data_IF_813436316175
#
_entry.id   IF_813436316175
#
_cell.length_a   1.000
_cell.length_b   1.000
_cell.length_c   1.000
_cell.angle_alpha   90.00
_cell.angle_beta   90.00
_cell.angle_gamma   90.00
#
_symmetry.space_group_name_H-M   'P 1'
#
loop_
_entity.id
_entity.type
_entity.pdbx_description
1 polymer ?
#
# COMPACT_ATOMS: atom_id res chain seq x y z
N UNK A 1 -11.43 12.34 38.29
CA UNK A 1 -11.79 12.05 38.08
C UNK A 1 -11.94 11.87 37.30
N UNK A 2 -12.59 11.60 37.62
CA UNK A 2 -12.19 11.18 36.89
C UNK A 2 -12.27 10.95 35.92
N UNK A 3 -11.62 10.51 36.52
CA UNK A 3 -12.60 10.23 35.95
C UNK A 3 -12.97 10.09 34.67
N UNK A 4 -13.08 9.41 34.99
CA UNK A 4 -13.11 9.44 34.03
C UNK A 4 -13.06 9.46 33.48
N UNK A 5 -13.40 9.16 33.12
CA UNK A 5 -14.03 8.80 32.67
C UNK A 5 -14.10 8.97 31.68
N UNK A 6 -14.11 8.74 31.50
CA UNK A 6 -13.87 8.57 31.28
C UNK A 6 -14.56 7.87 30.13
N UNK A 7 -14.32 7.73 29.96
CA UNK A 7 -15.23 7.08 29.31
C UNK A 7 -15.45 7.37 29.08
N UNK A 8 -15.69 6.63 28.78
CA UNK A 8 -16.22 6.92 28.31
C UNK A 8 -16.65 6.51 27.58
N UNK A 9 -17.17 6.35 27.67
CA UNK A 9 -17.17 5.77 26.91
C UNK A 9 -17.30 5.87 26.09
N UNK A 10 -17.76 6.05 25.53
CA UNK A 10 -17.70 6.38 24.07
C UNK A 10 -17.10 6.01 23.58
N UNK A 11 -16.47 5.87 23.10
CA UNK A 11 -16.12 5.87 22.86
C UNK A 11 -15.84 4.38 22.17
N UNK A 12 -16.41 3.77 22.92
CA UNK A 12 -16.61 2.19 22.57
C UNK A 12 -16.36 1.79 21.31
N UNK A 13 -17.27 2.90 20.48
CA UNK A 13 -17.29 2.30 19.00
C UNK A 13 -15.73 2.55 18.76
N UNK A 14 -15.19 3.51 19.07
CA UNK A 14 -13.86 3.55 18.21
C UNK A 14 -12.80 2.29 18.79
N UNK A 15 -13.21 1.66 20.40
CA UNK A 15 -12.78 0.87 19.98
C UNK A 15 -12.58 -0.06 19.73
N UNK A 16 -12.93 -0.47 18.46
CA UNK A 16 -13.82 -1.43 18.08
C UNK A 16 -12.93 -1.29 16.73
N UNK A 17 -13.02 -0.01 16.14
CA UNK A 17 -11.86 0.04 15.52
C UNK A 17 -10.54 0.46 15.76
N UNK A 18 -10.37 0.03 16.47
CA UNK A 18 -8.93 -0.47 16.81
C UNK A 18 -8.41 -0.99 17.16
N UNK A 19 -9.62 -2.29 17.08
CA UNK A 19 -8.98 -3.52 17.45
C UNK A 19 -8.56 -4.37 16.44
N UNK A 20 -7.94 -3.85 15.29
CA UNK A 20 -6.95 -4.22 14.29
C UNK A 20 -5.87 -3.73 14.36
N UNK A 21 -4.76 -3.53 13.34
CA UNK A 21 -3.72 -3.50 13.75
C UNK A 21 -3.87 -1.83 13.01
N UNK A 22 -3.21 -1.21 13.40
CA UNK A 22 -2.94 0.55 13.39
C UNK A 22 -2.20 1.03 12.62
N UNK A 23 -1.92 1.88 10.81
CA UNK A 23 -0.75 1.83 10.49
C UNK A 23 0.20 2.96 11.69
N UNK A 24 1.55 3.34 11.58
CA UNK A 24 2.17 3.77 12.16
C UNK A 24 2.33 5.27 11.68
N UNK A 25 1.50 5.55 10.45
CA UNK A 25 1.79 7.56 10.71
C UNK A 25 0.34 7.17 9.33
N UNK A 26 0.17 8.40 9.41
CA UNK A 26 -1.09 9.07 8.69
C UNK A 26 -1.66 8.51 7.81
N UNK A 27 -2.11 8.04 6.41
CA UNK A 27 -2.48 7.67 5.35
C UNK A 27 -3.77 8.74 4.87
N UNK A 28 -3.27 8.90 3.45
CA UNK A 28 -3.90 9.37 2.83
C UNK A 28 -5.27 8.49 2.11
N UNK A 29 -6.32 8.99 1.49
CA UNK A 29 -7.30 8.02 1.03
C UNK A 29 -6.93 6.51 0.01
N UNK A 30 -5.89 6.46 -1.01
CA UNK A 30 -5.47 5.72 -1.52
C UNK A 30 -4.74 4.36 -0.35
N UNK A 31 -3.84 5.38 0.30
CA UNK A 31 -2.99 4.30 1.11
C UNK A 31 -4.15 3.94 1.94
N UNK A 32 -4.84 4.45 2.25
CA UNK A 32 -5.73 3.75 3.77
C UNK A 32 -6.67 2.78 3.47
N UNK A 33 -6.95 2.92 1.95
CA UNK A 33 -7.82 1.94 1.06
C UNK A 33 -7.07 0.90 1.15
N UNK A 34 -5.63 0.81 0.65
CA UNK A 34 -4.73 -0.39 0.58
C UNK A 34 -4.28 -0.87 1.86
N UNK A 35 -4.74 -0.53 2.73
CA UNK A 35 -4.36 -0.70 4.20
C UNK A 35 -5.65 -1.38 4.77
N UNK A 36 -6.66 -1.11 4.51
CA UNK A 36 -7.59 -1.78 4.94
C UNK A 36 -7.75 -3.32 4.12
N UNK A 37 -7.60 -2.79 3.12
CA UNK A 37 -7.77 -3.75 1.95
C UNK A 37 -6.73 -5.42 2.45
N UNK A 38 -6.20 -4.50 2.99
CA UNK A 38 -4.84 -5.90 3.31
C UNK A 38 -4.97 -6.55 4.47
N UNK A 39 -5.45 -5.35 5.48
CA UNK A 39 -6.06 -5.99 6.98
C UNK A 39 -7.06 -7.21 7.08
N UNK A 40 -7.39 -7.17 5.90
CA UNK A 40 -9.39 -7.60 5.97
C UNK A 40 -8.84 -8.86 5.34
N UNK A 41 -7.75 -9.31 5.25
CA UNK A 41 -7.48 -10.52 4.70
C UNK A 41 -6.03 -11.50 4.97
N UNK A 42 -5.68 -10.41 5.52
CA UNK A 42 -4.02 -11.08 5.75
C UNK A 42 -3.63 -10.69 7.15
N UNK A 43 -3.13 -11.58 8.70
CA UNK A 43 -2.94 -10.68 9.82
C UNK A 43 -1.68 -10.43 9.63
N UNK A 44 -1.31 -8.90 10.19
CA UNK A 44 -0.36 -8.45 10.50
C UNK A 44 -0.02 -7.99 11.01
N UNK A 45 0.46 -8.27 12.42
CA UNK A 45 0.56 -8.28 13.79
C UNK A 45 1.94 -7.62 14.46
N UNK A 46 2.92 -7.85 13.83
CA UNK A 46 4.37 -7.59 14.22
C UNK A 46 4.97 -6.15 13.89
N UNK A 47 5.55 -5.35 14.55
CA UNK A 47 5.69 -3.92 14.56
C UNK A 47 7.13 -3.79 13.32
N UNK A 48 7.40 -4.67 12.81
CA UNK A 48 8.16 -4.26 11.57
C UNK A 48 7.81 -5.12 10.27
N UNK A 49 6.07 -5.73 10.56
CA UNK A 49 4.93 -6.07 9.35
C UNK A 49 4.37 -4.49 9.10
N UNK A 50 4.04 -4.06 10.25
CA UNK A 50 3.05 -3.14 10.48
C UNK A 50 3.56 -1.63 9.52
N UNK A 51 5.03 -1.34 9.98
CA UNK A 51 5.90 -0.44 9.62
C UNK A 51 6.40 -0.51 7.88
N UNK A 52 6.44 -2.09 7.48
CA UNK A 52 6.42 -1.95 5.93
C UNK A 52 5.13 -2.34 4.92
N UNK A 53 3.75 -2.05 6.04
CA UNK A 53 2.96 -2.11 5.13
C UNK A 53 2.38 -0.92 5.45
N UNK A 54 3.01 -0.04 6.06
CA UNK A 54 2.38 1.34 6.46
C UNK A 54 3.66 2.11 5.51
N UNK A 55 4.71 1.87 5.03
CA UNK A 55 5.63 2.31 3.90
C UNK A 55 4.87 1.99 2.51
N UNK A 56 4.43 0.85 2.15
CA UNK A 56 3.96 1.11 1.09
C UNK A 56 2.94 1.52 0.50
N UNK A 57 1.94 1.38 1.87
CA UNK A 57 0.08 2.25 1.94
C UNK A 57 0.61 3.82 1.26
N UNK A 58 2.01 4.36 2.26
CA UNK A 58 2.68 5.69 1.69
C UNK A 58 2.78 5.79 0.80
N UNK A 59 3.53 5.20 -0.52
CA UNK A 59 3.94 4.95 -1.66
C UNK A 59 2.54 4.84 -2.41
N UNK A 60 2.04 4.11 -1.93
CA UNK A 60 0.22 4.38 -2.47
C UNK A 60 -0.38 5.50 -2.77
N UNK A 61 -0.43 6.16 -1.59
CA UNK A 61 -0.58 7.87 -1.67
C UNK A 61 0.23 8.36 -2.69
N UNK A 62 1.67 8.14 -2.88
CA UNK A 62 2.58 9.18 -3.45
C UNK A 62 2.31 8.25 -4.60
N UNK A 63 1.91 7.31 -5.41
CA UNK A 63 1.73 7.08 -7.10
C UNK A 63 0.80 7.63 -7.37
N UNK A 64 -0.45 7.51 -6.67
CA UNK A 64 -1.99 8.39 -6.95
C UNK A 64 -1.67 9.80 -6.94
N UNK A 65 -1.06 10.60 -6.37
CA UNK A 65 -0.66 11.67 -6.45
C UNK A 65 0.02 12.55 -7.79
N UNK A 66 1.32 11.34 -8.03
CA UNK A 66 1.84 11.30 -9.55
C UNK A 66 0.93 11.32 -10.44
N UNK A 67 0.19 10.07 -10.17
CA UNK A 67 -0.73 9.64 -11.59
C UNK A 67 -1.40 11.11 -11.62
N UNK A 68 -2.26 11.77 -10.56
CA UNK A 68 -3.15 13.21 -11.10
C UNK A 68 -2.39 14.13 -11.44
N UNK A 69 -0.82 14.15 -11.12
CA UNK A 69 -0.09 15.20 -12.18
C UNK A 69 0.00 14.96 -13.46
N UNK A 70 0.47 13.55 -13.52
CA UNK A 70 0.60 13.30 -15.17
C UNK A 70 -0.85 13.11 -16.35
N UNK A 71 -1.87 13.37 -15.18
CA UNK A 71 -3.42 12.93 -15.98
C UNK A 71 -3.45 14.53 -15.95
N UNK A 72 -2.93 15.58 -15.33
CA UNK A 72 -3.06 16.85 -15.33
C UNK A 72 -2.86 17.31 -16.57
N UNK A 73 -1.58 17.13 -16.67
CA UNK A 73 -0.39 17.55 -17.62
C UNK A 73 0.18 16.94 -18.91
N UNK A 74 -0.50 15.95 -18.96
CA UNK A 74 -0.37 14.78 -19.69
C UNK A 74 0.92 14.23 -19.54
N UNK A 75 1.24 13.16 -20.93
CA UNK A 75 2.17 11.83 -20.42
C UNK A 75 3.09 12.46 -21.02
N UNK A 76 3.12 13.48 -21.80
CA UNK A 76 4.37 13.99 -22.88
C UNK A 76 4.58 15.74 -22.33
N UNK A 77 5.73 16.21 -22.00
CA UNK A 77 5.71 17.69 -22.45
C UNK A 77 6.78 18.12 -23.06
N UNK A 78 6.51 19.40 -23.27
CA UNK A 78 7.28 20.06 -24.04
C UNK A 78 8.35 20.67 -22.95
N UNK A 79 9.98 20.99 -23.59
CA UNK A 79 10.84 21.36 -22.88
C UNK A 79 11.31 22.09 -24.19
N UNK A 80 12.29 23.09 -23.26
CA UNK A 80 12.80 23.81 -24.79
C UNK A 80 14.29 22.26 -25.78
N UNK A 81 14.03 21.71 -24.62
CA UNK A 81 15.20 20.43 -25.74
C UNK A 81 14.31 19.52 -26.82
N UNK A 82 13.15 20.20 -26.48
CA UNK A 82 11.97 19.06 -27.38
C UNK A 82 11.22 18.22 -26.37
N UNK A 83 10.30 17.54 -26.71
CA UNK A 83 9.62 16.69 -26.24
C UNK A 83 10.12 15.46 -25.23
N UNK A 84 9.84 14.83 -24.26
CA UNK A 84 9.82 14.15 -23.25
C UNK A 84 8.81 13.98 -22.49
N UNK A 85 9.07 12.54 -22.16
CA UNK A 85 8.03 11.95 -20.86
C UNK A 85 7.90 12.92 -19.87
N UNK A 86 6.74 12.99 -18.91
CA UNK A 86 6.49 13.77 -18.20
C UNK A 86 7.27 13.04 -16.59
N UNK A 87 8.12 14.01 -16.02
CA UNK A 87 8.98 12.90 -14.87
C UNK A 87 8.34 12.47 -14.18
N UNK A 88 7.20 12.91 -13.60
CA UNK A 88 6.25 12.41 -12.58
C UNK A 88 6.31 10.77 -13.09
N UNK A 89 6.36 10.42 -14.60
CA UNK A 89 5.89 8.70 -14.80
C UNK A 89 7.13 8.03 -13.94
N UNK A 90 8.24 8.29 -14.09
CA UNK A 90 9.12 7.16 -13.66
C UNK A 90 8.99 7.50 -11.77
N UNK A 91 8.77 8.64 -11.70
CA UNK A 91 8.45 8.36 -10.16
C UNK A 91 7.33 7.53 -9.52
N UNK A 92 6.33 7.91 -10.18
CA UNK A 92 4.94 6.75 -9.85
C UNK A 92 5.61 5.32 -9.84
N UNK A 93 5.78 5.15 -11.16
CA UNK A 93 6.39 3.32 -11.21
C UNK A 93 7.26 3.05 -10.49
N UNK A 94 8.26 3.99 -9.91
CA UNK A 94 9.19 3.26 -8.78
C UNK A 94 8.48 3.28 -7.37
N UNK A 95 7.53 4.00 -7.14
CA UNK A 95 6.04 3.91 -6.21
C UNK A 95 5.81 2.84 -6.40
N UNK A 96 5.00 2.40 -7.58
CA UNK A 96 4.42 1.28 -7.20
C UNK A 96 4.75 0.33 -7.62
N UNK A 97 6.48 0.45 -8.18
CA UNK A 97 7.16 -1.05 -7.80
C UNK A 97 7.79 -1.14 -6.39
N UNK A 98 7.93 -0.21 -5.63
CA UNK A 98 8.29 -0.11 -4.07
C UNK A 98 7.03 -1.03 -3.28
N UNK A 99 5.76 -0.98 -3.92
CA UNK A 99 4.48 -1.57 -3.24
C UNK A 99 4.69 -2.90 -3.43
N UNK A 100 4.64 -2.96 -4.57
CA UNK A 100 4.84 -4.89 -4.62
C UNK A 100 6.12 -5.26 -4.22
N UNK A 101 7.08 -4.99 -4.76
CA UNK A 101 8.14 -5.46 -3.67
C UNK A 101 7.94 -5.93 -1.99
N UNK A 102 7.85 -4.50 -1.19
CA UNK A 102 7.14 -4.36 0.16
C UNK A 102 6.53 -5.56 0.22
N UNK A 103 4.57 -5.33 -0.65
CA UNK A 103 3.79 -6.24 -0.09
C UNK A 103 4.66 -8.07 -0.38
N UNK A 104 5.29 -8.54 -1.54
CA UNK A 104 6.30 -9.87 -1.80
C UNK A 104 6.80 -9.85 -0.39
N UNK A 105 7.80 -8.74 0.46
CA UNK A 105 8.67 -9.09 1.48
C UNK A 105 7.65 -9.17 2.95
N UNK A 106 6.51 -8.96 2.48
CA UNK A 106 5.16 -9.10 3.76
C UNK A 106 5.00 -11.19 3.88
N UNK A 107 4.93 -11.53 2.43
CA UNK A 107 4.58 -12.37 2.27
C UNK A 107 3.07 -12.20 1.57
N UNK A 108 2.63 -11.46 1.22
CA UNK A 108 1.30 -11.94 1.18
C UNK A 108 1.27 -11.69 -0.68
N UNK A 109 1.78 -11.71 -1.44
CA UNK A 109 1.84 -12.48 -3.21
C UNK A 109 1.21 -13.76 -3.07
N UNK A 110 0.27 -13.60 -3.45
CA UNK A 110 -0.60 -14.65 -3.65
C UNK A 110 -0.07 -15.55 -4.31
N UNK A 111 -0.30 -16.26 -4.80
CA UNK A 111 0.20 -16.95 -5.49
C UNK A 111 -0.40 -18.05 -5.65
N UNK A 112 -0.78 -18.74 -5.62
CA UNK A 112 -2.08 -19.27 -5.97
C UNK A 112 -1.60 -20.46 -6.42
N UNK A 113 -1.49 -20.42 -7.22
CA UNK A 113 -1.74 -21.88 -7.93
C UNK A 113 -0.39 -21.93 -8.26
N UNK A 114 0.68 -21.78 -8.28
CA UNK A 114 1.06 -22.23 -8.93
C UNK A 114 1.24 -23.52 -8.90
N UNK A 115 1.14 -23.74 -8.81
CA UNK A 115 1.40 -24.27 -9.03
C UNK A 115 2.00 -25.33 -9.21
N UNK A 116 2.13 -25.44 -9.19
CA UNK A 116 2.39 -26.21 -9.39
C UNK A 116 2.97 -26.49 -10.33
N UNK A 117 3.68 -27.15 -10.29
CA UNK A 117 3.82 -27.16 -10.54
C UNK A 117 4.45 -27.56 -11.25
N UNK A 118 4.86 -27.99 -11.28
CA UNK A 118 5.22 -28.33 -12.04
C UNK A 118 5.91 -27.97 -13.29
N UNK A 119 6.26 -28.46 -12.66
CA UNK A 119 6.49 -28.60 -13.77
C UNK A 119 7.20 -29.10 -14.26
N UNK A 120 7.12 -29.66 -14.45
CA UNK A 120 7.63 -29.74 -14.37
C UNK A 120 7.91 -30.25 -14.83
N UNK A 121 8.06 -30.36 -15.30
CA UNK A 121 8.29 -30.79 -16.28
C UNK A 121 8.62 -31.36 -16.70
N UNK A 122 8.52 -31.02 -16.72
CA UNK A 122 8.83 -31.19 -17.59
C UNK A 122 8.86 -31.45 -17.54
N UNK A 123 8.74 -32.18 -17.38
CA UNK A 123 8.51 -32.05 -17.46
C UNK A 123 9.26 -32.74 -17.99
N UNK A 124 8.89 -32.70 -17.73
CA UNK A 124 8.82 -32.67 -18.31
C UNK A 124 9.03 -33.45 -19.39
N UNK A 125 8.91 -33.65 -19.16
CA UNK A 125 9.04 -34.11 -19.52
C UNK A 125 9.58 -34.48 -19.65
#
# INVERSE_FOLDING_TARGET
>A
MVKKPREPPLRIVSERDVTGPQPSRTLGPHGLKLWNAIVAEYEVSDCSGIELLTQACQACDRAEALAAHVAEDGEIVRTPNGIKAHPAIREELACRGFIVRTLQKLGLNYEPLRAAPGRPPGSAA
#
